data_IF_951914010673
#
_entry.id   IF_951914010673
#
_cell.length_a   1.000
_cell.length_b   1.000
_cell.length_c   1.000
_cell.angle_alpha   90.00
_cell.angle_beta   90.00
_cell.angle_gamma   90.00
#
_symmetry.space_group_name_H-M   'P 1'
#
loop_
_entity.id
_entity.type
_entity.pdbx_description
1 polymer ?
#
# COMPACT_ATOMS: atom_id res chain seq x y z
N UNK A 1 -9.17 -4.77 12.33
CA UNK A 1 -7.37 -4.79 13.25
C UNK A 1 -6.22 -3.75 12.71
N UNK A 2 -5.25 -3.46 13.17
CA UNK A 2 -3.79 -2.48 12.86
C UNK A 2 -3.65 -3.05 11.48
N UNK A 3 -2.78 -2.51 10.24
CA UNK A 3 -2.54 -2.86 9.53
C UNK A 3 -0.97 -3.92 9.47
N UNK A 4 -0.49 -5.39 8.78
CA UNK A 4 0.69 -5.53 9.74
C UNK A 4 1.90 -5.34 8.96
N UNK A 5 1.98 -3.85 8.69
CA UNK A 5 3.17 -2.91 8.24
C UNK A 5 3.97 -3.37 8.84
N UNK A 6 4.93 -4.22 9.98
CA UNK A 6 6.08 -4.82 9.90
C UNK A 6 6.06 -6.49 8.80
N UNK A 7 5.31 -7.03 8.27
CA UNK A 7 5.21 -8.60 8.01
C UNK A 7 6.30 -8.22 6.74
N UNK A 8 6.94 -9.26 7.16
CA UNK A 8 7.87 -9.37 5.40
C UNK A 8 6.68 -9.15 3.89
N UNK A 9 6.00 -10.01 4.49
CA UNK A 9 4.79 -10.17 3.43
C UNK A 9 4.60 -8.84 2.61
N UNK A 10 4.18 -7.90 3.33
CA UNK A 10 3.76 -6.78 3.22
C UNK A 10 4.61 -5.60 3.26
N UNK A 11 5.63 -5.72 3.68
CA UNK A 11 7.29 -5.60 3.27
C UNK A 11 7.59 -5.62 1.86
N UNK A 12 7.19 -6.57 1.21
CA UNK A 12 7.72 -7.32 -0.01
C UNK A 12 6.49 -6.68 -0.99
N UNK A 13 5.27 -6.84 -0.77
CA UNK A 13 4.26 -6.62 -1.77
C UNK A 13 4.29 -4.67 -1.79
N UNK A 14 5.03 -4.07 -0.72
CA UNK A 14 5.06 -2.50 -0.87
C UNK A 14 6.22 -2.24 -1.47
N UNK A 15 7.02 -3.04 -1.28
CA UNK A 15 8.26 -2.39 -2.29
C UNK A 15 8.06 -3.26 -4.07
N UNK A 16 7.36 -3.79 -3.65
CA UNK A 16 7.10 -3.96 -5.44
C UNK A 16 5.73 -3.20 -6.05
N UNK A 17 5.51 -2.22 -5.66
CA UNK A 17 4.12 -1.26 -5.46
C UNK A 17 5.06 -0.55 -6.26
N UNK A 18 5.69 0.44 -5.12
CA UNK A 18 6.69 1.63 -5.24
C UNK A 18 7.50 0.96 -6.97
N UNK A 19 7.96 -0.09 -6.95
CA UNK A 19 9.09 -0.09 -7.98
C UNK A 19 8.24 -0.36 -9.14
N UNK A 20 7.12 -0.77 -9.52
CA UNK A 20 6.32 -0.82 -10.32
C UNK A 20 5.78 0.58 -10.70
N UNK A 21 5.42 0.98 -9.88
CA UNK A 21 4.79 2.47 -10.35
C UNK A 21 5.92 3.68 -10.95
N UNK A 22 7.18 3.39 -10.19
CA UNK A 22 8.24 4.45 -10.18
C UNK A 22 8.35 4.23 -12.03
N UNK A 23 8.73 2.40 -11.86
CA UNK A 23 9.00 1.98 -12.98
C UNK A 23 8.00 2.57 -14.44
N UNK A 24 6.87 3.01 -14.05
CA UNK A 24 5.56 3.06 -15.50
C UNK A 24 5.34 4.39 -15.60
N UNK A 25 5.41 5.51 -14.19
CA UNK A 25 4.70 6.65 -14.41
C UNK A 25 6.64 7.95 -14.55
N UNK A 26 7.19 7.09 -13.85
CA UNK A 26 8.57 7.98 -13.51
C UNK A 26 8.80 8.61 -12.39
N UNK A 27 7.50 8.20 -11.45
CA UNK A 27 7.28 9.19 -10.35
C UNK A 27 7.38 8.23 -9.13
N UNK A 28 7.48 9.16 -7.89
CA UNK A 28 7.93 8.13 -6.95
C UNK A 28 6.58 8.63 -5.72
N UNK A 29 6.05 7.47 -5.20
CA UNK A 29 5.20 7.54 -4.08
C UNK A 29 5.39 7.78 -2.81
N UNK A 30 7.12 7.63 -2.56
CA UNK A 30 7.80 8.01 -1.17
C UNK A 30 8.96 8.29 -1.52
N UNK A 31 10.06 8.83 -0.92
CA UNK A 31 11.30 9.16 -1.43
C UNK A 31 12.10 7.87 -1.40
N UNK A 32 12.93 7.87 -2.47
CA UNK A 32 13.30 6.03 -3.17
C UNK A 32 14.88 6.09 -1.80
N UNK A 33 15.08 6.81 -0.69
CA UNK A 33 15.81 6.98 0.27
C UNK A 33 15.32 6.09 1.57
N UNK A 34 14.01 5.80 1.47
CA UNK A 34 13.51 4.97 2.29
C UNK A 34 13.70 3.48 2.58
N UNK A 35 14.24 3.38 3.80
CA UNK A 35 14.70 1.51 3.99
C UNK A 35 13.28 0.97 3.63
N UNK A 36 13.75 -0.35 2.76
CA UNK A 36 12.29 -1.45 2.37
C UNK A 36 11.94 -1.73 3.93
N UNK A 37 12.20 -1.60 4.96
CA UNK A 37 11.49 -2.14 6.10
C UNK A 37 10.52 -1.26 6.57
N UNK A 38 11.38 0.47 6.54
CA UNK A 38 10.03 1.45 6.87
C UNK A 38 9.50 1.77 5.44
N UNK A 39 9.00 1.15 4.78
CA UNK A 39 8.59 1.83 3.13
C UNK A 39 7.12 1.88 3.27
N UNK A 40 6.64 0.46 4.40
CA UNK A 40 5.00 0.09 4.66
C UNK A 40 4.22 1.56 5.12
N UNK A 41 5.22 1.71 6.36
CA UNK A 41 4.46 2.52 7.33
C UNK A 41 4.50 4.43 7.10
N UNK A 42 5.82 4.49 6.42
CA UNK A 42 5.96 5.67 5.50
C UNK A 42 4.94 5.61 4.38
N UNK A 43 4.20 4.33 3.07
CA UNK A 43 3.39 5.07 2.45
C UNK A 43 1.84 4.79 3.04
N UNK A 44 1.87 4.32 4.19
CA UNK A 44 0.55 3.72 4.89
C UNK A 44 -0.19 5.74 5.28
N UNK A 45 0.86 5.90 5.52
CA UNK A 45 0.47 7.70 6.27
C UNK A 45 0.67 8.62 5.27
N UNK A 46 0.82 8.45 3.59
CA UNK A 46 0.90 9.36 3.15
C UNK A 46 -0.90 10.04 2.43
N UNK A 47 -0.61 11.16 2.20
CA UNK A 47 -2.26 12.41 2.56
C UNK A 47 -3.04 11.77 0.88
N UNK A 48 -2.61 10.86 0.27
CA UNK A 48 -3.26 11.07 -0.83
C UNK A 48 -3.41 9.21 -0.73
N UNK A 49 -4.67 8.54 -1.62
CA UNK A 49 -5.40 7.50 -1.62
C UNK A 49 -4.62 6.88 -2.23
N UNK A 50 -3.75 5.06 -1.70
CA UNK A 50 -3.19 4.52 -2.26
C UNK A 50 -3.93 2.79 -2.20
N UNK A 51 -4.38 2.23 -3.36
CA UNK A 51 -4.72 0.88 -2.91
C UNK A 51 -4.10 0.21 -4.08
N UNK A 52 -3.75 -1.19 -3.49
CA UNK A 52 -3.77 -2.15 -4.93
C UNK A 52 -4.55 -3.43 -4.68
N UNK A 53 -4.77 -4.22 -5.78
CA UNK A 53 -6.00 -5.32 -5.74
C UNK A 53 -5.11 -6.55 -7.01
N UNK A 54 -5.62 -7.85 -6.43
CA UNK A 54 -5.29 -8.77 -7.09
C UNK A 54 -5.40 -8.96 -8.79
N UNK A 55 -5.75 -10.16 -9.36
CA UNK A 55 -5.76 -10.17 -10.76
C UNK A 55 -7.27 -10.55 -11.27
N UNK A 56 -7.97 -10.76 -10.08
CA UNK A 56 -9.30 -11.36 -10.04
C UNK A 56 -9.86 -10.57 -11.04
N UNK A 57 -11.05 -11.01 -11.80
CA UNK A 57 -12.61 -10.61 -12.36
C UNK A 57 -12.96 -9.46 -11.31
N UNK A 58 -13.58 -9.72 -10.31
CA UNK A 58 -14.11 -8.67 -9.52
C UNK A 58 -12.49 -8.46 -8.46
N UNK A 59 -12.04 -7.38 -8.47
CA UNK A 59 -10.63 -7.00 -7.98
C UNK A 59 -11.33 -7.18 -6.20
N UNK A 60 -10.14 -8.39 -5.95
CA UNK A 60 -10.18 -8.01 -4.41
C UNK A 60 -8.70 -7.02 -4.00
N UNK A 61 -9.18 -5.99 -3.11
CA UNK A 61 -8.47 -4.85 -2.45
C UNK A 61 -7.10 -5.81 -1.52
N UNK A 62 -5.70 -5.61 -1.30
CA UNK A 62 -4.88 -6.23 -1.26
C UNK A 62 -4.08 -5.37 -0.12
N UNK A 63 -3.82 -4.36 -0.09
CA UNK A 63 -3.55 -3.30 0.50
C UNK A 63 -4.69 -1.42 0.04
N UNK A 64 -4.44 -1.16 1.14
CA UNK A 64 -5.51 0.28 1.52
C UNK A 64 -4.25 1.30 2.18
N UNK A 65 -4.05 2.51 1.97
CA UNK A 65 -3.52 3.13 2.84
C UNK A 65 -4.35 3.96 3.88
N UNK A 66 -3.96 4.84 5.21
CA UNK A 66 -4.71 5.45 5.60
C UNK A 66 -5.50 6.28 5.14
N UNK A 67 -5.66 6.72 4.31
CA UNK A 67 -6.53 7.85 3.47
C UNK A 67 -7.18 7.08 2.62
N UNK A 68 -7.08 5.81 1.85
CA UNK A 68 -7.98 4.97 1.45
C UNK A 68 -9.19 4.55 2.46
N UNK A 69 -8.78 3.86 3.87
CA UNK A 69 -9.25 3.21 4.39
C UNK A 69 -10.46 4.56 5.68
N UNK A 70 -9.90 5.98 5.57
CA UNK A 70 -10.32 7.02 5.71
C UNK A 70 -11.55 7.25 4.76
N UNK A 71 -11.09 7.21 3.40
CA UNK A 71 -12.26 7.51 2.48
C UNK A 71 -13.38 6.95 2.26
N UNK A 72 -13.28 5.42 2.56
CA UNK A 72 -13.98 4.48 2.50
C UNK A 72 -14.79 3.94 4.06
N UNK A 73 -14.53 4.54 5.36
CA UNK A 73 -15.12 4.62 6.24
C UNK A 73 -14.70 2.90 6.86
N UNK A 74 -14.15 2.52 6.54
CA UNK A 74 -13.72 0.69 6.56
C UNK A 74 -12.36 0.77 7.26
N UNK A 75 -12.27 -0.30 8.34
CA UNK A 75 -10.98 -0.70 9.15
C UNK A 75 -10.18 -1.84 7.65
N UNK A 76 -8.76 -2.36 8.07
CA UNK A 76 -7.84 -2.65 7.18
C UNK A 76 -8.81 -4.23 7.33
N UNK A 77 -9.01 -4.85 7.46
CA UNK A 77 -9.86 -6.11 7.35
C UNK A 77 -11.01 -6.47 6.73
N UNK A 78 -11.92 -5.17 6.75
CA UNK A 78 -13.01 -5.07 5.96
C UNK A 78 -12.18 -4.51 4.30
N UNK A 79 -11.26 -3.98 4.42
CA UNK A 79 -11.08 -3.07 2.93
C UNK A 79 -9.71 -4.23 2.41
N UNK A 80 -9.35 -5.11 3.17
CA UNK A 80 -8.33 -6.16 2.65
C UNK A 80 -8.80 -7.46 2.57
N UNK A 81 -8.74 -8.43 1.81
CA UNK A 81 -9.59 -9.96 2.02
C UNK A 81 -8.55 -10.99 1.47
#
# INVERSE_FOLDING_TARGET
MSPPLDSPELIQHVQRMLKSYSRWTGRELIPASTPPGDSPIVLYQQPFVVLSHGTQDDPILNFGNRAALELWEMSWDEFTV
#
